data_IF_956807589752
#
_entry.id   IF_956807589752
#
_cell.length_a   1.000
_cell.length_b   1.000
_cell.length_c   1.000
_cell.angle_alpha   90.00
_cell.angle_beta   90.00
_cell.angle_gamma   90.00
#
_symmetry.space_group_name_H-M   'P 1'
#
loop_
_entity.id
_entity.type
_entity.pdbx_description
1 polymer ?
#
# COMPACT_ATOMS: atom_id res chain seq x y z
N UNK A 1 -5.60 48.48 7.60
CA UNK A 1 -4.58 47.29 7.85
C UNK A 1 -4.02 47.89 9.02
N UNK A 2 -3.39 46.36 10.01
CA UNK A 2 -2.56 47.26 11.03
C UNK A 2 -1.44 45.70 11.44
N UNK A 3 -0.35 45.94 11.93
CA UNK A 3 0.67 44.88 12.44
C UNK A 3 0.28 44.45 13.96
N UNK A 4 0.40 43.04 13.64
CA UNK A 4 0.47 42.11 14.81
C UNK A 4 1.47 41.41 15.02
N UNK A 5 1.93 41.13 16.22
CA UNK A 5 3.07 40.45 16.57
C UNK A 5 2.59 39.19 17.52
N UNK A 6 2.95 37.82 17.36
CA UNK A 6 2.97 36.82 17.56
C UNK A 6 4.35 35.77 18.38
N UNK A 7 4.47 35.48 19.41
CA UNK A 7 4.95 34.41 19.70
C UNK A 7 5.22 33.35 19.25
N UNK A 8 6.03 32.73 19.44
CA UNK A 8 6.55 31.14 18.94
C UNK A 8 5.49 30.11 19.57
N UNK A 9 4.57 29.44 18.56
CA UNK A 9 3.70 28.45 19.59
C UNK A 9 2.33 29.54 19.90
N UNK A 10 2.19 30.46 19.71
CA UNK A 10 0.81 31.41 19.38
C UNK A 10 0.10 30.74 17.97
N UNK A 11 -0.98 30.39 18.30
CA UNK A 11 -2.07 30.44 17.58
C UNK A 11 -2.63 31.59 16.99
N UNK A 12 -2.51 31.73 15.25
CA UNK A 12 -2.69 32.96 14.82
C UNK A 12 -4.12 32.94 14.28
N UNK A 13 -4.98 31.71 13.87
CA UNK A 13 -6.43 31.57 13.79
C UNK A 13 -6.34 30.01 14.30
N UNK A 14 -7.62 29.49 14.08
CA UNK A 14 -7.75 28.16 14.29
C UNK A 14 -8.61 27.63 13.05
N UNK A 15 -9.05 26.23 12.84
CA UNK A 15 -9.47 25.50 12.24
C UNK A 15 -11.22 26.08 12.52
N UNK A 16 -12.29 26.37 11.12
CA UNK A 16 -13.33 26.79 11.64
C UNK A 16 -13.53 27.93 12.15
N UNK A 17 -12.72 29.01 12.43
CA UNK A 17 -12.89 30.65 12.99
C UNK A 17 -13.52 30.90 11.36
N UNK A 18 -13.88 32.57 11.58
CA UNK A 18 -15.21 32.96 10.47
C UNK A 18 -13.46 33.78 10.55
N UNK A 19 -13.63 34.08 8.89
CA UNK A 19 -12.30 34.91 8.04
C UNK A 19 -12.99 36.34 8.44
N UNK A 20 -12.06 37.36 9.14
CA UNK A 20 -12.32 38.13 9.42
C UNK A 20 -11.30 39.00 8.90
N UNK A 21 -9.90 38.49 8.83
CA UNK A 21 -8.61 39.18 8.20
C UNK A 21 -8.10 38.30 7.77
N UNK A 22 -7.04 38.03 6.86
CA UNK A 22 -6.13 37.80 6.36
C UNK A 22 -4.33 38.10 6.46
N UNK A 23 -3.67 37.58 6.39
CA UNK A 23 -2.28 37.69 7.27
C UNK A 23 -1.11 37.88 6.56
N UNK A 24 -0.45 38.77 6.11
CA UNK A 24 0.95 38.80 5.35
C UNK A 24 2.08 38.58 6.36
N UNK A 25 2.84 37.26 6.48
CA UNK A 25 4.16 37.40 7.04
C UNK A 25 5.07 38.47 6.80
N UNK A 26 5.05 39.51 7.85
CA UNK A 26 6.53 40.52 7.50
C UNK A 26 7.84 39.54 8.07
N UNK A 27 8.11 38.67 8.95
CA UNK A 27 9.40 38.30 9.57
C UNK A 27 8.66 37.42 10.37
N UNK A 28 9.79 36.21 10.51
CA UNK A 28 9.09 34.69 11.80
C UNK A 28 8.62 33.90 10.36
N UNK A 29 7.65 33.16 10.83
CA UNK A 29 7.02 31.94 10.22
C UNK A 29 5.87 31.44 11.17
N UNK A 30 4.89 30.89 10.12
CA UNK A 30 3.82 30.25 10.90
C UNK A 30 4.10 28.68 10.24
N UNK A 31 3.13 27.85 10.77
CA UNK A 31 2.97 26.56 10.65
C UNK A 31 1.29 26.38 9.90
N UNK A 32 0.76 25.83 8.62
CA UNK A 32 -0.23 25.91 8.34
C UNK A 32 -0.65 24.10 8.93
N UNK A 33 -1.67 24.39 9.66
CA UNK A 33 -1.77 22.70 9.85
C UNK A 33 -3.41 22.46 10.85
N UNK A 34 -3.70 21.12 11.08
CA UNK A 34 -4.98 20.66 11.79
C UNK A 34 -4.56 20.62 13.13
N UNK A 35 -5.01 21.22 14.16
CA UNK A 35 -5.12 20.98 15.36
C UNK A 35 -6.03 19.84 15.91
N UNK A 36 -5.41 18.55 16.23
CA UNK A 36 -5.69 17.67 16.93
C UNK A 36 -5.18 16.66 17.89
N UNK A 37 -5.67 17.26 19.76
CA UNK A 37 -5.38 17.43 20.43
C UNK A 37 -3.97 17.49 21.09
N UNK A 38 -3.17 16.48 21.45
CA UNK A 38 -1.92 16.88 21.67
C UNK A 38 -0.96 16.84 20.52
N UNK A 39 -1.04 16.88 19.64
CA UNK A 39 -0.77 16.66 18.09
C UNK A 39 -0.95 17.95 17.09
N UNK A 40 0.05 18.24 16.15
CA UNK A 40 -0.96 19.49 14.96
C UNK A 40 -0.08 18.39 13.71
N UNK A 41 -1.20 18.05 12.92
CA UNK A 41 -0.84 17.60 11.46
C UNK A 41 -0.59 18.66 10.70
N UNK A 42 0.79 19.39 10.34
CA UNK A 42 1.47 20.51 9.43
C UNK A 42 1.35 19.93 8.32
N UNK A 43 0.86 21.10 7.14
CA UNK A 43 0.85 21.26 5.91
C UNK A 43 1.49 21.73 5.04
N UNK A 44 2.11 22.82 5.56
CA UNK A 44 2.81 24.13 5.00
C UNK A 44 3.54 24.69 6.45
N UNK A 45 5.14 24.97 5.89
CA UNK A 45 5.52 26.12 6.93
C UNK A 45 5.64 27.55 5.55
N UNK A 46 5.22 28.29 6.41
CA UNK A 46 5.49 29.89 5.89
C UNK A 46 6.13 30.79 6.19
N UNK A 47 6.55 31.48 5.79
CA UNK A 47 7.97 32.42 6.15
C UNK A 47 7.72 33.79 5.29
N UNK A 48 8.42 34.60 5.78
CA UNK A 48 8.19 36.05 4.62
C UNK A 48 7.20 36.23 3.61
N UNK A 49 6.71 36.85 3.45
CA UNK A 49 5.76 37.37 2.02
C UNK A 49 4.94 36.54 1.68
N UNK A 50 4.60 35.26 2.79
CA UNK A 50 3.56 34.80 2.51
C UNK A 50 1.96 34.95 2.62
N UNK A 51 0.99 34.61 2.57
CA UNK A 51 -0.15 34.51 3.23
C UNK A 51 -1.12 33.69 3.96
N UNK A 52 -1.51 33.95 5.19
CA UNK A 52 -2.28 33.27 5.70
C UNK A 52 -4.22 33.45 5.31
N UNK A 53 -4.69 32.42 5.25
CA UNK A 53 -5.99 32.78 5.09
C UNK A 53 -6.65 33.16 3.60
N UNK A 54 -5.81 33.06 2.91
CA UNK A 54 -5.52 33.40 1.38
C UNK A 54 -6.91 32.72 0.81
N UNK A 55 -7.89 31.50 1.16
CA UNK A 55 -8.78 31.00 0.99
C UNK A 55 -10.40 31.69 0.94
N UNK A 56 -10.33 33.18 1.43
CA UNK A 56 -11.01 34.12 1.38
C UNK A 56 -11.30 34.31 -0.14
N UNK A 57 -10.74 34.31 -0.85
CA UNK A 57 -10.05 34.79 -2.25
C UNK A 57 -11.09 34.42 -2.88
N UNK A 58 -11.60 33.07 -2.76
CA UNK A 58 -12.32 31.68 -3.18
C UNK A 58 -13.75 31.88 -2.15
N UNK A 59 -14.00 32.68 -1.89
CA UNK A 59 -14.90 32.96 -1.10
C UNK A 59 -15.26 31.71 0.36
N UNK A 60 -14.14 31.49 0.79
CA UNK A 60 -14.23 30.56 1.96
C UNK A 60 -15.03 31.39 2.94
N UNK A 61 -15.80 31.07 4.03
CA UNK A 61 -16.20 32.14 5.66
C UNK A 61 -15.76 31.68 6.43
N UNK A 62 -14.94 30.35 6.32
CA UNK A 62 -13.75 29.97 7.93
C UNK A 62 -12.70 29.42 7.27
N UNK A 63 -11.64 29.37 8.32
CA UNK A 63 -10.24 28.56 7.76
C UNK A 63 -10.25 27.12 7.57
N UNK A 64 -9.92 26.86 7.03
CA UNK A 64 -9.93 25.36 6.43
C UNK A 64 -9.34 24.38 7.42
N UNK A 65 -7.89 25.18 8.06
CA UNK A 65 -6.76 24.56 8.91
C UNK A 65 -6.34 25.89 9.83
N UNK A 66 -5.69 25.61 10.92
CA UNK A 66 -5.46 26.33 11.90
C UNK A 66 -3.80 27.29 10.98
N UNK A 67 -3.28 27.90 11.81
CA UNK A 67 -2.20 28.67 11.35
C UNK A 67 -1.29 28.95 13.08
N UNK A 68 -0.31 28.61 13.35
CA UNK A 68 0.39 28.44 13.95
C UNK A 68 1.71 29.02 14.18
N UNK A 69 2.31 30.12 14.55
CA UNK A 69 3.47 30.77 14.94
C UNK A 69 5.04 29.73 15.21
N UNK A 70 5.63 29.81 14.27
CA UNK A 70 6.95 28.60 14.09
C UNK A 70 7.85 29.37 15.20
N UNK A 71 8.38 31.05 14.77
CA UNK A 71 9.13 31.68 15.81
C UNK A 71 8.29 32.98 16.19
N UNK A 72 9.25 34.22 16.69
CA UNK A 72 8.61 35.30 16.58
C UNK A 72 7.95 35.75 14.89
N UNK A 73 6.36 36.08 15.36
CA UNK A 73 6.18 36.14 13.52
C UNK A 73 5.86 38.13 13.99
N UNK A 74 5.60 38.38 13.09
CA UNK A 74 4.92 39.87 12.54
C UNK A 74 4.43 39.50 11.43
N UNK A 75 3.32 40.20 11.35
CA UNK A 75 2.43 39.65 10.35
C UNK A 75 1.76 40.94 10.07
N UNK A 76 1.43 41.27 9.08
CA UNK A 76 -0.05 43.09 9.00
C UNK A 76 -0.84 42.13 8.25
N UNK A 77 -1.95 42.60 9.54
CA UNK A 77 -3.05 41.53 9.06
C UNK A 77 -3.97 42.76 8.00
N UNK A 78 -4.91 42.45 7.07
CA UNK A 78 -5.61 42.88 6.70
C UNK A 78 -6.71 42.49 6.32
N UNK A 79 -7.99 43.46 6.97
CA UNK A 79 -9.43 43.13 6.87
C UNK A 79 -9.93 42.47 5.60
N UNK A 80 -10.61 41.76 5.63
CA UNK A 80 -11.53 41.15 4.53
C UNK A 80 -12.14 42.02 3.61
N UNK A 81 -12.95 43.26 3.83
CA UNK A 81 -13.11 44.26 3.34
C UNK A 81 -12.07 45.14 2.75
N UNK A 82 -11.26 45.43 3.52
CA UNK A 82 -10.21 46.02 2.88
C UNK A 82 -9.76 45.35 1.76
N UNK A 83 -9.08 44.09 1.66
CA UNK A 83 -8.90 42.91 0.73
C UNK A 83 -9.77 43.19 -0.60
N UNK A 84 -11.41 42.80 -0.14
CA UNK A 84 -12.31 42.99 -1.33
C UNK A 84 -12.36 44.19 -2.47
N UNK A 85 -12.31 45.13 -1.20
CA UNK A 85 -12.06 46.59 -1.96
C UNK A 85 -11.02 46.28 -2.82
N UNK A 86 -9.77 45.77 -2.69
CA UNK A 86 -8.47 45.69 -3.40
C UNK A 86 -8.83 45.32 -4.53
N UNK A 87 -9.27 44.01 -4.38
CA UNK A 87 -9.89 43.31 -5.27
C UNK A 87 -10.33 43.47 -6.12
N UNK A 88 -11.02 44.07 -5.74
CA UNK A 88 -12.96 44.80 -6.82
C UNK A 88 -11.97 45.97 -7.94
N UNK A 89 -11.27 46.76 -7.20
CA UNK A 89 -10.34 47.90 -7.83
C UNK A 89 -9.05 47.49 -8.52
N UNK A 90 -8.96 45.69 -8.68
CA UNK A 90 -7.71 45.31 -9.14
C UNK A 90 -8.21 45.42 -11.03
N UNK A 91 -7.66 45.58 -11.77
CA UNK A 91 -7.92 45.32 -13.26
C UNK A 91 -8.41 44.58 -13.69
N UNK A 92 -9.11 43.95 -14.86
CA UNK A 92 -10.29 42.82 -14.58
C UNK A 92 -9.10 41.63 -15.38
N UNK A 93 -7.98 41.77 -15.88
CA UNK A 93 -7.16 40.59 -15.97
C UNK A 93 -6.02 40.08 -15.03
N UNK A 94 -6.20 40.92 -13.90
CA UNK A 94 -5.76 40.54 -12.47
C UNK A 94 -6.22 39.69 -11.54
N UNK A 95 -7.57 40.05 -11.73
CA UNK A 95 -8.84 39.43 -11.05
C UNK A 95 -8.82 38.22 -11.17
N UNK A 96 -8.23 37.81 -13.08
CA UNK A 96 -8.68 36.27 -13.46
C UNK A 96 -7.24 35.53 -12.90
N UNK A 97 -6.16 36.04 -13.04
CA UNK A 97 -4.54 35.46 -12.79
C UNK A 97 -4.78 35.20 -11.35
N UNK A 98 -5.04 36.02 -10.59
CA UNK A 98 -5.23 35.55 -9.14
C UNK A 98 -6.69 34.58 -8.92
N UNK A 99 -7.45 34.68 -9.36
CA UNK A 99 -8.55 33.59 -9.23
C UNK A 99 -8.25 32.15 -9.37
N UNK A 100 -7.36 32.09 -10.71
CA UNK A 100 -7.13 30.73 -11.36
C UNK A 100 -5.51 30.11 -10.49
N UNK A 101 -4.31 30.92 -10.26
CA UNK A 101 -3.44 30.74 -9.13
C UNK A 101 -4.17 30.13 -7.75
N UNK A 102 -5.47 30.58 -6.82
CA UNK A 102 -5.93 30.91 -5.61
C UNK A 102 -6.57 29.08 -5.92
N UNK A 103 -7.38 28.78 -7.19
CA UNK A 103 -7.75 27.44 -7.38
C UNK A 103 -7.09 26.53 -7.43
N UNK A 104 -5.68 27.00 -7.88
CA UNK A 104 -4.67 25.59 -7.93
C UNK A 104 -3.91 25.28 -6.66
N UNK A 105 -3.99 26.52 -6.16
CA UNK A 105 -3.65 26.29 -4.39
C UNK A 105 -4.40 25.79 -3.77
N UNK A 106 -5.74 26.11 -3.91
CA UNK A 106 -6.74 25.16 -2.98
C UNK A 106 -6.73 23.84 -3.57
N UNK A 107 -6.44 23.24 -5.00
CA UNK A 107 -6.56 21.72 -4.81
C UNK A 107 -4.99 21.55 -4.65
N UNK A 108 -3.93 21.80 -4.32
CA UNK A 108 -2.66 21.25 -4.20
C UNK A 108 -2.58 21.33 -2.48
N UNK A 109 -3.35 21.84 -1.61
CA UNK A 109 -3.72 22.32 -0.33
C UNK A 109 -4.78 21.09 0.26
N UNK A 110 -5.71 20.93 -0.86
CA UNK A 110 -6.07 19.74 -0.22
C UNK A 110 -5.71 18.39 -0.71
N UNK A 111 -4.74 17.96 -1.69
CA UNK A 111 -3.85 17.02 -1.90
C UNK A 111 -3.56 16.76 -0.52
N UNK A 112 -2.30 17.75 0.05
CA UNK A 112 -1.52 17.32 1.14
C UNK A 112 -2.27 16.85 2.04
N UNK A 113 -3.85 17.77 2.25
CA UNK A 113 -4.10 17.48 3.16
C UNK A 113 -4.79 16.44 3.37
N UNK A 114 -5.49 15.94 2.33
CA UNK A 114 -5.60 14.37 2.26
C UNK A 114 -4.81 13.43 2.50
N UNK A 115 -3.47 13.41 2.02
CA UNK A 115 -2.24 12.89 2.42
C UNK A 115 -2.07 12.67 3.61
N UNK A 116 -2.30 13.56 3.95
CA UNK A 116 -1.20 14.17 5.66
C UNK A 116 -2.70 13.90 6.52
N UNK A 117 -3.44 13.36 6.20
CA UNK A 117 -5.09 13.37 7.30
C UNK A 117 -5.32 11.37 6.94
N UNK A 118 -4.57 10.71 6.18
CA UNK A 118 -4.61 9.53 5.93
C UNK A 118 -3.89 9.19 7.58
N UNK A 119 -5.08 8.60 8.46
CA UNK A 119 -4.77 8.65 9.76
C UNK A 119 -3.97 7.00 10.27
N UNK A 120 -3.37 6.81 9.40
CA UNK A 120 -3.36 5.08 9.61
C UNK A 120 -1.81 4.81 10.19
N UNK A 121 -2.03 4.39 11.37
CA UNK A 121 -0.27 4.59 11.97
C UNK A 121 0.51 3.26 10.59
N UNK A 122 0.09 2.88 9.94
CA UNK A 122 1.19 2.38 8.72
C UNK A 122 0.15 2.25 7.34
N UNK A 123 1.14 2.71 6.53
CA UNK A 123 0.38 2.78 5.04
C UNK A 123 -0.78 2.17 5.01
N UNK A 124 -0.51 1.28 4.90
CA UNK A 124 -1.79 0.21 4.50
C UNK A 124 -2.51 -0.75 5.71
N UNK A 125 -3.47 -0.02 6.54
CA UNK A 125 -3.76 -0.48 7.86
C UNK A 125 -4.81 -1.88 7.28
N UNK A 126 -4.25 -3.49 8.39
CA UNK A 126 -5.56 -4.45 8.03
C UNK A 126 -6.75 -3.46 7.56
N UNK A 127 -7.62 -3.08 8.13
CA UNK A 127 -9.18 -3.23 8.10
C UNK A 127 -9.10 -1.96 6.71
N UNK A 128 -8.13 -2.03 6.08
CA UNK A 128 -8.04 -1.15 4.96
C UNK A 128 -7.52 -1.89 3.62
N UNK A 129 -6.79 -2.99 4.05
CA UNK A 129 -6.03 -3.66 2.87
C UNK A 129 -7.21 -4.42 1.78
N UNK A 130 -8.36 -4.84 2.30
CA UNK A 130 -9.78 -5.27 1.12
C UNK A 130 -10.55 -3.85 0.50
N UNK A 131 -10.51 -2.96 1.10
CA UNK A 131 -10.84 -1.87 0.42
C UNK A 131 -10.05 -1.35 -1.04
N UNK A 132 -8.75 -1.42 -0.36
CA UNK A 132 -7.51 -0.75 -1.13
C UNK A 132 -7.56 -1.54 -2.27
N UNK A 133 -7.62 -3.10 -2.03
CA UNK A 133 -7.59 -3.69 -3.48
C UNK A 133 -8.47 -3.97 -4.12
N UNK A 134 -10.00 -3.93 -3.94
CA UNK A 134 -11.31 -3.95 -3.91
C UNK A 134 -11.00 -2.31 -4.74
N UNK A 135 -11.14 -1.15 -3.80
CA UNK A 135 -10.98 -0.15 -5.14
C UNK A 135 -10.09 0.12 -6.44
N UNK A 136 -9.03 -0.66 -6.32
CA UNK A 136 -8.47 -1.64 -7.64
C UNK A 136 -8.61 -2.37 -8.96
N UNK A 137 -9.34 -3.18 -8.09
CA UNK A 137 -10.72 -4.22 -8.68
C UNK A 137 -11.59 -3.47 -9.28
N UNK A 138 -12.75 -3.37 -8.65
CA UNK A 138 -13.64 -2.31 -9.39
C UNK A 138 -13.46 -1.00 -10.40
N UNK A 139 -12.17 -0.19 -10.16
CA UNK A 139 -12.11 0.59 -10.58
C UNK A 139 -11.59 0.33 -12.53
N UNK A 140 -10.71 -0.71 -11.82
CA UNK A 140 -10.02 -1.49 -13.31
C UNK A 140 -11.13 -2.29 -14.23
N UNK A 141 -12.22 -2.88 -13.50
CA UNK A 141 -13.13 -3.67 -13.87
C UNK A 141 -14.37 -3.08 -14.74
N UNK A 142 -14.57 -1.65 -14.37
CA UNK A 142 -15.87 -0.82 -14.60
C UNK A 142 -14.80 0.53 -15.76
N UNK A 143 -13.95 0.74 -15.44
CA UNK A 143 -13.38 1.65 -16.08
C UNK A 143 -12.00 1.38 -17.19
N UNK A 144 -11.71 0.51 -17.13
CA UNK A 144 -10.58 -0.17 -17.80
C UNK A 144 -11.45 -0.72 -19.37
N UNK A 145 -10.31 -0.84 -20.43
CA UNK A 145 -10.94 -0.82 -22.00
C UNK A 145 -10.29 -2.35 -21.97
N UNK A 146 -11.40 -3.33 -22.29
CA UNK A 146 -10.68 -4.67 -22.85
C UNK A 146 -10.73 -5.43 -24.17
N UNK A 147 -10.64 -4.08 -25.24
CA UNK A 147 -10.76 -4.65 -26.65
C UNK A 147 -9.52 -4.01 -26.96
N UNK A 148 -8.51 -3.15 -26.61
CA UNK A 148 -7.02 -2.24 -27.06
C UNK A 148 -6.04 -3.47 -27.15
N UNK A 149 -6.42 -4.14 -25.59
CA UNK A 149 -5.38 -5.55 -25.83
C UNK A 149 -5.95 -6.94 -25.35
N UNK A 150 -6.16 -7.76 -26.12
CA UNK A 150 -6.91 -9.27 -26.02
C UNK A 150 -5.55 -9.84 -24.82
N UNK A 151 -6.85 -10.15 -23.68
CA UNK A 151 -6.41 -10.55 -22.41
C UNK A 151 -6.06 -9.80 -21.55
N UNK A 152 -6.27 -8.82 -21.43
CA UNK A 152 -5.64 -7.38 -20.54
C UNK A 152 -6.66 -6.14 -20.26
N UNK A 153 -6.41 -6.06 -19.01
CA UNK A 153 -7.74 -4.47 -18.69
C UNK A 153 -6.73 -3.67 -18.63
N UNK A 154 -6.89 -2.13 -19.60
CA UNK A 154 -6.09 -1.24 -19.64
C UNK A 154 -6.74 -0.02 -19.27
N UNK A 155 -6.09 0.38 -18.25
CA UNK A 155 -6.97 2.02 -17.53
C UNK A 155 -6.10 3.04 -17.51
N UNK A 156 -6.15 4.43 -17.83
CA UNK A 156 -5.76 5.35 -18.25
C UNK A 156 -5.12 5.74 -16.88
N UNK A 157 -4.13 6.06 -16.27
CA UNK A 157 -2.98 6.18 -14.58
C UNK A 157 -4.10 7.35 -14.28
N UNK A 158 -4.95 8.44 -15.24
CA UNK A 158 -5.61 9.53 -14.58
C UNK A 158 -6.83 9.17 -14.24
N UNK A 159 -7.26 8.66 -15.13
CA UNK A 159 -8.44 7.54 -14.48
C UNK A 159 -8.72 6.95 -13.44
N UNK A 160 -7.67 6.11 -13.51
CA UNK A 160 -7.45 4.63 -12.17
C UNK A 160 -7.37 6.02 -11.20
N UNK A 161 -6.60 6.78 -10.74
CA UNK A 161 -6.59 7.68 -9.54
C UNK A 161 -7.49 8.27 -9.14
N UNK A 162 -8.63 9.10 -10.41
CA UNK A 162 -9.62 9.86 -10.27
C UNK A 162 -10.66 8.85 -9.81
N UNK A 163 -10.81 8.33 -10.45
CA UNK A 163 -12.49 7.23 -9.79
C UNK A 163 -12.17 6.79 -8.86
N UNK A 164 -10.62 5.74 -8.06
CA UNK A 164 -10.09 5.29 -7.01
C UNK A 164 -10.74 6.08 -5.74
N UNK A 165 -10.21 7.60 -5.89
CA UNK A 165 -10.57 8.46 -4.92
C UNK A 165 -11.98 8.86 -4.89
N UNK A 166 -12.55 9.12 -5.79
CA UNK A 166 -13.95 9.73 -5.49
C UNK A 166 -15.22 8.78 -5.28
N UNK A 167 -14.78 7.65 -5.84
CA UNK A 167 -15.47 6.53 -5.47
C UNK A 167 -15.96 5.80 -4.12
N UNK A 168 -14.36 5.61 -3.95
CA UNK A 168 -14.17 4.32 -2.87
C UNK A 168 -13.63 5.63 -1.51
N UNK A 169 -13.30 6.21 -2.18
CA UNK A 169 -12.55 7.58 -1.00
C UNK A 169 -10.63 6.80 -1.03
N UNK A 170 -10.05 6.28 -1.44
CA UNK A 170 -8.88 5.73 -1.65
C UNK A 170 -8.09 6.49 -2.18
N UNK A 171 -7.14 7.22 -1.33
CA UNK A 171 -5.87 7.99 -1.93
C UNK A 171 -5.02 7.19 -3.05
N UNK A 172 -4.70 8.11 -4.13
CA UNK A 172 -3.83 8.15 -5.17
C UNK A 172 -2.77 7.60 -4.86
N UNK A 173 -2.29 7.63 -3.96
CA UNK A 173 -0.68 7.04 -3.19
C UNK A 173 -1.06 5.48 -2.74
N UNK A 174 -2.05 5.51 -1.99
CA UNK A 174 -2.62 4.01 -2.02
C UNK A 174 -3.04 3.21 -2.96
N UNK A 175 -3.57 3.53 -4.06
CA UNK A 175 -3.66 3.20 -5.35
C UNK A 175 -2.79 2.42 -6.10
N UNK A 176 -1.82 3.46 -6.11
CA UNK A 176 -0.29 3.19 -6.56
C UNK A 176 0.61 2.52 -5.99
N UNK A 177 0.47 2.28 -4.73
CA UNK A 177 1.17 1.21 -3.88
C UNK A 177 0.73 -0.17 -4.45
N UNK A 178 -0.81 -0.38 -4.26
CA UNK A 178 -1.59 -1.27 -4.76
C UNK A 178 -0.97 -1.67 -6.08
N UNK A 179 -1.07 -1.11 -6.82
CA UNK A 179 -0.43 -1.81 -7.81
C UNK A 179 0.99 -2.05 -8.15
N UNK A 180 1.65 -1.01 -7.47
CA UNK A 180 3.33 -1.32 -7.57
C UNK A 180 3.50 -2.98 -7.32
N UNK A 181 2.67 -3.88 -5.76
CA UNK A 181 2.33 -4.78 -5.36
C UNK A 181 2.27 -5.97 -6.44
N UNK A 182 1.03 -5.38 -7.41
CA UNK A 182 0.37 -5.86 -8.61
C UNK A 182 1.83 -6.05 -9.99
N UNK A 183 2.27 -4.75 -9.87
CA UNK A 183 3.64 -5.02 -10.86
C UNK A 183 4.36 -5.90 -10.30
N UNK A 184 5.11 -5.98 -9.23
CA UNK A 184 5.82 -7.04 -8.59
C UNK A 184 5.49 -8.52 -8.82
N UNK A 185 4.11 -8.51 -8.77
CA UNK A 185 3.97 -10.27 -8.64
C UNK A 185 3.38 -10.33 -10.01
N UNK A 186 3.92 -9.49 -11.12
CA UNK A 186 3.45 -9.93 -12.38
C UNK A 186 1.85 -9.97 -13.00
N UNK A 187 1.07 -9.65 -12.07
CA UNK A 187 -0.32 -9.22 -12.58
C UNK A 187 -0.26 -8.26 -13.25
N UNK A 188 0.54 -7.05 -12.74
CA UNK A 188 -0.13 -5.47 -13.70
C UNK A 188 1.43 -5.26 -14.68
N UNK A 189 1.17 -4.35 -15.03
CA UNK A 189 2.32 -3.81 -15.98
C UNK A 189 2.00 -1.92 -16.45
N UNK A 190 3.03 -1.25 -15.84
CA UNK A 190 3.21 -0.13 -16.27
C UNK A 190 3.27 0.58 -17.80
N UNK A 191 2.45 1.68 -18.92
CA UNK A 191 2.85 2.12 -19.46
C UNK A 191 3.56 3.13 -19.28
N UNK A 192 5.10 3.67 -19.25
CA UNK A 192 5.43 4.54 -19.04
C UNK A 192 5.29 5.63 -20.43
N UNK A 193 5.23 6.95 -20.09
CA UNK A 193 5.41 7.82 -21.25
C UNK A 193 5.34 9.66 -20.90
N UNK A 194 5.56 10.11 -21.87
CA UNK A 194 5.80 11.42 -21.61
C UNK A 194 4.04 12.14 -20.66
N UNK A 195 4.45 13.07 -20.16
CA UNK A 195 3.00 14.06 -20.04
C UNK A 195 2.48 14.84 -20.89
N UNK A 196 1.22 14.60 -20.97
CA UNK A 196 0.69 15.86 -22.32
C UNK A 196 0.90 17.08 -22.03
N UNK A 197 0.81 17.66 -21.11
CA UNK A 197 1.23 18.98 -20.36
C UNK A 197 2.86 19.24 -20.14
N UNK A 198 3.79 18.25 -20.21
CA UNK A 198 5.40 18.61 -20.26
C UNK A 198 5.67 17.64 -21.23
N UNK A 199 5.88 17.21 -22.70
CA UNK A 199 6.37 16.58 -24.04
C UNK A 199 7.50 16.38 -23.49
N UNK A 200 8.40 17.19 -22.84
CA UNK A 200 10.15 17.06 -22.82
C UNK A 200 10.43 16.85 -21.22
N UNK A 201 9.42 16.70 -20.11
CA UNK A 201 9.26 16.37 -18.64
C UNK A 201 9.88 14.58 -18.86
N UNK A 202 9.93 14.06 -17.54
CA UNK A 202 10.36 12.43 -16.95
C UNK A 202 9.38 11.63 -17.59
N UNK A 203 9.30 10.54 -18.11
CA UNK A 203 8.83 9.46 -18.28
C UNK A 203 7.92 9.55 -16.55
N UNK A 204 6.60 9.60 -17.19
CA UNK A 204 5.49 9.16 -15.81
C UNK A 204 4.68 7.70 -16.76
N UNK A 205 3.77 7.11 -15.34
CA UNK A 205 2.78 6.51 -15.43
C UNK A 205 1.50 6.92 -16.19
N UNK A 206 1.81 6.27 -17.45
CA UNK A 206 0.72 6.52 -18.23
C UNK A 206 -0.91 6.35 -18.37
N UNK A 207 -0.64 4.41 -18.09
CA UNK A 207 -1.40 3.48 -18.54
C UNK A 207 -1.43 2.20 -17.31
N UNK A 208 -2.00 1.63 -16.76
CA UNK A 208 -1.75 0.20 -15.92
C UNK A 208 -2.40 -0.96 -16.69
N UNK A 209 -1.66 -1.78 -17.21
CA UNK A 209 -1.86 -2.71 -17.83
C UNK A 209 -2.27 -4.12 -16.91
N UNK A 210 -3.77 -4.10 -16.80
CA UNK A 210 -3.83 -5.80 -15.79
C UNK A 210 -4.04 -6.93 -16.64
N UNK A 211 -2.82 -7.87 -15.76
CA UNK A 211 -2.89 -8.72 -16.59
C UNK A 211 -3.52 -10.36 -16.43
N UNK A 212 -4.15 -10.25 -14.64
CA UNK A 212 -5.16 -11.02 -14.32
C UNK A 212 -5.36 -10.50 -13.19
N UNK A 213 -6.76 -9.87 -13.12
CA UNK A 213 -7.74 -9.35 -12.46
C UNK A 213 -8.40 -10.30 -11.51
N UNK A 214 -8.76 -11.46 -12.11
CA UNK A 214 -9.48 -12.53 -11.16
C UNK A 214 -8.72 -12.85 -9.97
N UNK A 215 -7.21 -12.62 -9.75
CA UNK A 215 -6.29 -12.76 -8.82
C UNK A 215 -6.30 -11.91 -8.09
N UNK A 216 -6.68 -10.61 -8.36
CA UNK A 216 -6.96 -9.41 -7.29
C UNK A 216 -8.65 -9.33 -7.29
N UNK A 217 -9.03 -10.00 -7.56
CA UNK A 217 -10.50 -10.00 -7.02
C UNK A 217 -10.05 -11.47 -5.51
N UNK A 218 -9.90 -12.58 -6.04
CA UNK A 218 -9.43 -13.75 -5.03
C UNK A 218 -8.93 -13.08 -3.95
N UNK A 219 -7.76 -12.48 -4.05
CA UNK A 219 -7.33 -11.64 -2.87
C UNK A 219 -8.06 -10.84 -2.07
N UNK A 220 -8.72 -10.04 -2.31
CA UNK A 220 -9.51 -8.95 -1.28
C UNK A 220 -10.35 -9.74 -0.93
N UNK A 221 -11.38 -10.39 -1.28
CA UNK A 221 -12.29 -11.28 -1.18
C UNK A 221 -11.62 -12.20 0.11
N UNK A 222 -10.89 -12.80 -0.22
CA UNK A 222 -10.41 -13.92 0.74
C UNK A 222 -9.87 -12.69 2.10
N UNK A 223 -9.17 -11.72 1.66
CA UNK A 223 -9.05 -11.30 3.53
C UNK A 223 -9.76 -10.37 3.60
N UNK A 224 -10.84 -10.10 3.13
CA UNK A 224 -12.38 -9.51 3.80
C UNK A 224 -13.25 -10.43 4.34
N UNK A 225 -13.18 -11.80 3.97
CA UNK A 225 -13.79 -13.01 4.51
C UNK A 225 -13.21 -13.08 5.74
N UNK A 226 -11.82 -13.13 6.01
CA UNK A 226 -11.15 -13.96 6.76
C UNK A 226 -10.93 -12.77 7.76
N UNK A 227 -10.47 -11.56 7.60
CA UNK A 227 -10.65 -10.32 8.60
C UNK A 227 -12.07 -9.95 9.60
N UNK A 228 -13.02 -9.82 8.42
CA UNK A 228 -14.24 -9.18 9.05
C UNK A 228 -15.28 -10.45 9.54
N UNK A 229 -15.76 -11.83 8.92
CA UNK A 229 -16.25 -12.59 9.16
C UNK A 229 -15.56 -14.21 10.10
N UNK A 230 -14.12 -14.28 9.93
CA UNK A 230 -13.67 -15.22 10.06
C UNK A 230 -13.10 -15.10 11.26
N UNK A 231 -14.40 -15.27 12.70
CA UNK A 231 -14.53 -15.67 13.98
C UNK A 231 -12.73 -16.34 14.51
N UNK A 232 -11.84 -15.66 14.73
CA UNK A 232 -10.48 -16.48 15.13
C UNK A 232 -9.46 -17.08 14.39
N UNK A 233 -9.75 -17.30 12.68
CA UNK A 233 -8.93 -17.33 11.44
C UNK A 233 -7.97 -16.33 11.06
N UNK A 234 -7.94 -15.40 11.69
CA UNK A 234 -6.79 -14.45 11.49
C UNK A 234 -5.60 -14.53 11.31
N UNK A 235 -5.09 -15.74 11.87
CA UNK A 235 -3.94 -16.57 11.63
C UNK A 235 -3.40 -16.73 10.09
N UNK A 236 -4.87 -17.18 9.21
CA UNK A 236 -4.48 -16.74 7.62
C UNK A 236 -3.97 -15.63 6.87
N UNK A 237 -4.22 -14.43 7.51
CA UNK A 237 -4.11 -13.63 6.93
C UNK A 237 -2.57 -12.98 7.27
N UNK A 238 -1.60 -13.74 8.27
CA UNK A 238 -0.64 -14.10 8.45
C UNK A 238 0.85 -14.76 7.58
N UNK A 239 1.03 -14.17 6.73
CA UNK A 239 2.52 -15.04 6.10
C UNK A 239 3.85 -15.83 7.09
N UNK A 240 3.79 -16.72 6.69
CA UNK A 240 4.26 -18.13 6.89
C UNK A 240 5.29 -18.27 6.39
N UNK A 241 6.48 -17.72 6.42
CA UNK A 241 7.65 -18.10 5.16
C UNK A 241 7.75 -19.42 5.15
N UNK A 242 7.85 -20.33 5.65
CA UNK A 242 7.83 -22.16 5.34
C UNK A 242 7.07 -22.26 4.75
N UNK A 243 5.36 -21.81 5.29
CA UNK A 243 4.67 -22.66 4.49
C UNK A 243 4.58 -21.83 2.99
N UNK A 244 4.62 -20.67 3.17
CA UNK A 244 4.85 -20.11 1.32
C UNK A 244 5.74 -20.33 0.68
N UNK A 245 7.18 -21.39 1.26
CA UNK A 245 8.10 -21.73 0.43
C UNK A 245 7.72 -23.07 0.15
N UNK A 246 7.14 -23.93 0.76
CA UNK A 246 6.56 -25.22 0.54
C UNK A 246 5.72 -25.11 -0.72
N UNK A 247 4.80 -24.37 0.13
CA UNK A 247 3.68 -24.28 -1.55
C UNK A 247 4.24 -23.46 -2.49
N UNK A 248 5.23 -22.56 -2.62
CA UNK A 248 6.29 -22.48 -3.81
C UNK A 248 6.98 -23.75 -4.73
N UNK A 249 7.46 -23.82 -3.82
CA UNK A 249 7.80 -25.29 -4.30
C UNK A 249 7.27 -26.30 -4.69
N UNK A 250 5.97 -26.67 -4.53
CA UNK A 250 5.32 -27.52 -4.52
C UNK A 250 5.01 -27.21 -6.27
N UNK A 251 4.55 -25.81 -6.16
CA UNK A 251 3.86 -25.29 -7.63
C UNK A 251 4.88 -25.41 -8.68
N UNK A 252 6.34 -24.86 -8.36
CA UNK A 252 7.84 -25.74 -9.09
C UNK A 252 8.05 -26.81 -9.73
N UNK A 253 7.72 -27.83 -8.84
CA UNK A 253 8.02 -29.03 -9.36
C UNK A 253 6.82 -29.32 -9.83
N UNK A 254 5.68 -29.40 -9.59
CA UNK A 254 4.10 -29.39 -10.63
C UNK A 254 4.63 -28.70 -12.04
N UNK A 255 5.03 -27.41 -12.01
CA UNK A 255 5.53 -27.16 -13.43
C UNK A 255 4.30 -26.00 -13.99
N UNK A 256 4.23 -25.76 -14.73
CA UNK A 256 3.08 -24.52 -15.58
C UNK A 256 1.86 -24.94 -15.81
N UNK A 257 2.22 -25.68 -16.81
CA UNK A 257 1.49 -26.67 -17.30
C UNK A 257 0.91 -28.56 -16.65
N UNK A 258 0.25 -28.79 -15.77
CA UNK A 258 0.39 -30.27 -15.10
C UNK A 258 -0.93 -30.34 -15.64
N UNK A 259 -0.61 -32.62 -15.79
CA UNK A 259 -1.94 -32.94 -15.83
C UNK A 259 -2.80 -32.98 -14.43
N UNK A 260 -3.92 -32.52 -14.47
CA UNK A 260 -5.06 -32.60 -13.56
C UNK A 260 -6.16 -33.29 -14.02
N UNK A 261 -6.83 -33.78 -13.17
CA UNK A 261 -8.38 -34.49 -13.26
C UNK A 261 -9.46 -33.64 -13.18
N UNK A 262 -10.39 -33.91 -13.79
CA UNK A 262 -11.59 -33.03 -13.99
C UNK A 262 -12.29 -32.27 -12.69
N UNK A 263 -11.70 -32.49 -11.55
CA UNK A 263 -11.68 -31.59 -10.22
C UNK A 263 -10.66 -30.73 -10.41
N UNK A 264 -9.93 -30.25 -11.31
CA UNK A 264 -8.47 -29.63 -10.94
C UNK A 264 -7.69 -30.26 -10.04
N UNK A 265 -7.46 -31.36 -9.71
CA UNK A 265 -6.79 -32.16 -9.20
C UNK A 265 -5.27 -32.43 -10.04
N UNK A 266 -3.93 -32.34 -9.24
CA UNK A 266 -3.05 -32.88 -9.73
C UNK A 266 -2.02 -33.76 -8.90
N UNK A 267 -1.34 -34.02 -8.90
CA UNK A 267 -0.21 -35.13 -8.66
C UNK A 267 1.25 -34.99 -8.95
N UNK A 268 1.94 -34.89 -7.38
CA UNK A 268 3.20 -35.18 -7.20
C UNK A 268 3.94 -35.95 -6.63
N UNK A 269 4.89 -36.61 -7.44
CA UNK A 269 5.72 -38.02 -6.56
C UNK A 269 6.48 -37.12 -5.32
N UNK A 270 6.00 -37.80 -4.28
CA UNK A 270 6.70 -37.33 -2.56
C UNK A 270 7.85 -37.02 -2.58
N UNK A 271 8.71 -38.37 -3.04
CA UNK A 271 9.85 -38.16 -3.46
C UNK A 271 11.14 -36.80 -4.45
N UNK A 272 10.27 -36.61 -5.45
CA UNK A 272 10.56 -35.58 -6.12
C UNK A 272 10.63 -34.25 -5.61
N UNK A 273 9.45 -34.52 -4.81
CA UNK A 273 9.17 -33.01 -3.43
C UNK A 273 10.34 -33.32 -2.79
N UNK A 274 10.50 -34.26 -1.96
CA UNK A 274 11.27 -34.39 -0.81
C UNK A 274 12.69 -33.87 -0.97
N UNK A 275 13.44 -34.44 -2.20
CA UNK A 275 14.43 -34.02 -2.85
C UNK A 275 14.53 -32.40 -3.33
N UNK A 276 13.42 -31.88 -4.16
CA UNK A 276 13.20 -29.84 -4.18
C UNK A 276 13.61 -29.40 -2.38
N UNK A 277 12.66 -30.32 -1.25
CA UNK A 277 12.68 -29.27 0.03
C UNK A 277 14.55 -29.62 0.19
N UNK A 278 14.78 -30.29 0.18
CA UNK A 278 16.52 -30.93 0.57
C UNK A 278 16.99 -30.11 -0.17
N UNK A 279 17.34 -30.28 -0.99
CA UNK A 279 18.39 -29.19 -1.98
C UNK A 279 18.39 -27.35 -2.56
N UNK A 280 16.78 -27.26 -2.48
CA UNK A 280 16.38 -25.81 -2.76
C UNK A 280 15.94 -25.07 -1.70
N UNK A 281 15.52 -25.99 -0.21
CA UNK A 281 14.83 -25.11 0.43
C UNK A 281 15.71 -25.17 2.10
N UNK A 282 16.51 -26.43 2.01
CA UNK A 282 17.63 -26.70 3.36
C UNK A 282 16.99 -27.00 3.91
N UNK A 283 16.04 -27.85 3.98
CA UNK A 283 15.25 -28.75 5.20
C UNK A 283 14.38 -30.21 4.30
N UNK A 284 14.67 -31.43 5.23
CA UNK A 284 14.09 -32.79 4.83
C UNK A 284 12.33 -32.53 5.49
N UNK A 285 12.03 -32.86 4.41
CA UNK A 285 10.45 -32.89 4.57
C UNK A 285 9.91 -33.88 5.64
N UNK A 286 8.70 -33.38 6.25
CA UNK A 286 8.16 -34.51 7.42
C UNK A 286 6.98 -33.87 7.65
N UNK A 287 6.30 -34.87 8.60
CA UNK A 287 5.25 -34.47 9.17
C UNK A 287 4.09 -33.37 9.51
N UNK A 288 5.34 -32.78 10.49
CA UNK A 288 4.93 -31.51 10.85
C UNK A 288 4.79 -30.58 9.65
N UNK A 289 5.58 -30.49 8.17
CA UNK A 289 5.54 -29.39 7.74
C UNK A 289 4.17 -29.46 6.97
N UNK A 290 3.41 -30.65 6.76
CA UNK A 290 2.01 -31.16 6.19
C UNK A 290 1.15 -30.35 7.36
N UNK A 291 1.13 -30.48 8.57
CA UNK A 291 0.51 -30.44 9.79
C UNK A 291 0.39 -28.37 9.65
N UNK A 292 1.67 -28.11 9.62
CA UNK A 292 1.33 -26.49 9.48
C UNK A 292 0.97 -25.57 8.58
N UNK A 293 0.95 -26.41 6.90
CA UNK A 293 0.10 -26.17 5.96
C UNK A 293 -1.54 -26.42 6.19
N UNK A 294 -1.50 -27.64 6.83
CA UNK A 294 -3.08 -27.52 7.00
C UNK A 294 -3.36 -26.92 8.10
N UNK A 295 -3.10 -26.46 9.27
CA UNK A 295 -3.31 -25.42 10.21
C UNK A 295 -3.16 -23.94 9.07
N UNK A 296 -3.13 -23.57 7.86
CA UNK A 296 -3.00 -22.43 7.08
C UNK A 296 -3.55 -23.18 6.13
N UNK A 297 -5.01 -23.80 5.77
CA UNK A 297 -5.99 -24.27 5.29
C UNK A 297 -5.23 -24.64 3.81
N UNK A 298 -4.43 -25.15 3.59
CA UNK A 298 -3.62 -25.90 2.87
C UNK A 298 -3.95 -27.37 2.48
N UNK A 299 -4.56 -28.27 1.95
CA UNK A 299 -4.60 -29.31 2.12
C UNK A 299 -4.25 -30.49 1.35
N UNK A 300 -3.71 -31.26 1.21
CA UNK A 300 -3.17 -32.37 0.42
C UNK A 300 -3.68 -33.67 0.59
N UNK A 301 -3.60 -34.30 -0.43
CA UNK A 301 -4.15 -35.93 0.05
C UNK A 301 -2.86 -36.82 -0.58
N UNK A 302 -1.96 -37.47 0.59
CA UNK A 302 -1.08 -38.57 -0.07
C UNK A 302 -2.43 -39.73 -0.29
N UNK A 303 -1.44 -40.36 -1.26
CA UNK A 303 -1.87 -41.53 -2.07
C UNK A 303 -0.90 -42.97 -2.22
N UNK A 304 -0.99 -43.85 -1.59
CA UNK A 304 0.07 -44.29 -1.91
C UNK A 304 -0.46 -45.13 -3.18
N UNK A 305 0.83 -45.71 -4.12
CA UNK A 305 0.75 -45.95 -5.27
C UNK A 305 2.07 -47.06 -5.93
N UNK A 306 1.86 -47.80 -5.81
CA UNK A 306 3.01 -49.13 -5.53
C UNK A 306 4.09 -49.16 -4.27
N UNK A 307 5.19 -48.73 -4.62
CA UNK A 307 6.43 -48.23 -3.98
C UNK A 307 6.34 -46.80 -3.26
N UNK A 308 5.39 -46.16 -4.32
CA UNK A 308 5.82 -44.76 -4.39
C UNK A 308 4.53 -43.67 -3.10
N UNK A 309 4.55 -42.95 -2.86
CA UNK A 309 3.49 -41.59 -2.39
C UNK A 309 3.41 -40.76 -3.32
N UNK A 310 2.31 -40.57 -3.89
CA UNK A 310 1.72 -38.99 -4.45
C UNK A 310 0.63 -38.31 -3.47
N UNK A 311 1.77 -37.04 -3.79
CA UNK A 311 0.69 -35.86 -3.05
C UNK A 311 -0.33 -35.06 -3.90
N UNK A 312 -1.57 -35.10 -3.57
CA UNK A 312 -2.74 -34.96 -4.33
C UNK A 312 -3.25 -33.25 -3.73
N UNK A 313 -3.39 -32.46 -4.48
CA UNK A 313 -4.42 -31.34 -4.31
C UNK A 313 -4.88 -30.64 -5.69
N UNK A 314 -5.46 -29.67 -5.37
CA UNK A 314 -6.15 -28.99 -5.90
C UNK A 314 -5.43 -27.49 -6.61
N UNK A 315 -5.12 -27.86 -7.82
CA UNK A 315 -3.98 -26.15 -8.44
C UNK A 315 -4.24 -25.20 -7.98
N UNK A 316 -5.53 -24.67 -8.63
CA UNK A 316 -6.07 -23.11 -8.69
C UNK A 316 -6.40 -22.52 -7.09
N UNK A 317 -6.29 -23.86 -6.09
CA UNK A 317 -6.49 -23.36 -4.62
C UNK A 317 -5.06 -23.06 -4.15
N UNK A 318 -4.24 -23.34 -4.84
CA UNK A 318 -2.48 -23.63 -4.45
C UNK A 318 -1.99 -22.66 -4.75
N UNK A 319 -2.60 -21.62 -6.72
CA UNK A 319 -2.08 -20.64 -6.88
C UNK A 319 -2.62 -19.83 -5.99
N UNK A 320 -3.44 -19.78 -6.16
CA UNK A 320 -4.38 -18.43 -5.48
C UNK A 320 -3.85 -18.38 -4.14
N UNK A 321 -3.69 -19.15 -3.04
CA UNK A 321 -3.39 -19.07 -1.70
C UNK A 321 -1.87 -18.67 -2.21
N UNK A 322 -1.33 -19.11 -2.35
CA UNK A 322 0.27 -18.20 -2.66
C UNK A 322 0.30 -16.84 -3.56
N UNK A 323 -0.61 -16.48 -4.47
CA UNK A 323 -1.03 -15.36 -4.44
C UNK A 323 -1.44 -14.41 -3.33
N UNK A 324 -2.49 -14.86 -2.87
CA UNK A 324 -2.51 -14.30 -1.59
C UNK A 324 -1.36 -13.56 -0.60
N UNK A 325 -0.60 -14.83 -0.29
CA UNK A 325 0.35 -14.56 0.57
C UNK A 325 1.44 -14.01 -0.01
N UNK A 326 1.80 -14.11 -1.29
CA UNK A 326 2.70 -13.37 -1.87
C UNK A 326 2.43 -11.65 -1.88
N UNK A 327 0.76 -11.53 -1.84
CA UNK A 327 0.54 -10.23 -1.99
C UNK A 327 0.95 -9.35 -0.01
N UNK A 328 0.24 -10.30 0.83
CA UNK A 328 0.24 -9.78 1.90
C UNK A 328 2.07 -9.95 2.64
N UNK A 329 2.54 -10.41 2.27
CA UNK A 329 4.00 -10.20 2.12
C UNK A 329 4.60 -8.75 2.21
N UNK A 330 4.16 -8.59 0.91
CA UNK A 330 4.84 -7.14 0.38
C UNK A 330 3.40 -5.97 1.26
N UNK A 331 2.98 -6.28 1.62
CA UNK A 331 1.90 -5.01 2.04
C UNK A 331 2.55 -5.05 3.65
N UNK A 332 2.99 -6.28 4.35
CA UNK A 332 3.62 -6.17 5.44
C UNK A 332 4.99 -5.31 5.39
N UNK A 333 5.76 -5.36 4.83
CA UNK A 333 7.10 -4.75 3.85
C UNK A 333 6.85 -3.27 3.32
N UNK A 334 5.56 -2.89 2.94
CA UNK A 334 5.13 -1.60 2.67
C UNK A 334 4.77 -0.94 3.93
N UNK A 335 4.04 -1.92 5.02
CA UNK A 335 3.74 -1.32 6.49
C UNK A 335 5.04 -0.82 6.76
N UNK A 336 6.06 -1.46 6.91
CA UNK A 336 7.11 -1.84 7.67
C UNK A 336 8.02 -0.21 6.89
N UNK A 337 8.25 0.05 5.56
CA UNK A 337 8.75 0.53 5.07
C UNK A 337 8.42 2.17 5.07
N UNK A 338 7.31 1.95 4.60
CA UNK A 338 6.46 3.29 3.94
C UNK A 338 5.75 3.56 2.52
N UNK A 339 6.77 2.44 1.74
CA UNK A 339 6.80 2.24 0.32
C UNK A 339 7.02 0.64 -0.26
N UNK A 340 6.45 0.43 -1.40
CA UNK A 340 6.52 -0.67 -2.10
C UNK A 340 8.00 -0.40 -3.22
N UNK A 341 8.82 -0.96 -3.06
CA UNK A 341 9.76 -1.20 -3.47
C UNK A 341 9.72 -2.00 -4.41
N UNK A 342 9.78 -1.44 -6.05
CA UNK A 342 9.79 -2.22 -7.15
C UNK A 342 11.23 -2.83 -7.34
N UNK A 343 12.28 -2.44 -7.38
CA UNK A 343 13.74 -2.88 -7.18
C UNK A 343 14.22 -4.07 -6.27
N UNK A 344 13.43 -4.25 -5.74
CA UNK A 344 13.74 -5.10 -4.52
C UNK A 344 14.27 -6.31 -5.00
N UNK A 345 15.24 -6.94 -4.69
CA UNK A 345 15.71 -8.34 -5.40
C UNK A 345 15.19 -9.23 -4.70
N UNK A 346 14.66 -10.37 -5.19
CA UNK A 346 14.24 -11.95 -4.71
C UNK A 346 15.43 -12.24 -3.68
N UNK A 347 15.18 -12.46 -2.17
CA UNK A 347 16.06 -13.51 -1.24
C UNK A 347 15.95 -14.46 -1.57
N UNK A 348 16.67 -15.24 -2.39
CA UNK A 348 17.33 -16.74 -2.28
C UNK A 348 16.43 -17.43 -0.92
N UNK A 349 16.07 -18.68 -0.37
CA UNK A 349 16.31 -19.11 0.85
C UNK A 349 17.69 -19.50 1.36
N UNK A 350 17.64 -19.36 2.12
CA UNK A 350 19.22 -19.74 2.51
C UNK A 350 20.06 -20.69 2.85
N UNK A 351 20.67 -21.01 1.59
CA UNK A 351 21.17 -22.48 1.92
C UNK A 351 22.25 -22.60 2.88
N UNK A 352 22.37 -24.02 3.11
CA UNK A 352 22.95 -24.76 4.58
C UNK A 352 24.06 -24.03 5.09
N UNK A 353 24.14 -23.57 5.71
CA UNK A 353 25.20 -22.98 6.38
C UNK A 353 25.68 -23.91 7.72
N UNK A 354 27.38 -24.17 7.80
CA UNK A 354 27.57 -25.15 8.62
C UNK A 354 27.57 -24.63 10.53
N UNK A 355 25.84 -24.47 10.82
CA UNK A 355 25.47 -24.05 11.99
C UNK A 355 24.73 -26.14 12.50
N UNK A 356 24.30 -25.40 14.03
CA UNK A 356 23.70 -26.51 14.70
C UNK A 356 22.76 -27.22 13.65
N UNK A 357 22.36 -28.26 13.80
CA UNK A 357 21.34 -29.00 12.60
C UNK A 357 19.75 -29.23 13.90
N UNK A 358 18.89 -28.99 13.45
CA UNK A 358 17.25 -29.71 14.02
C UNK A 358 17.37 -31.06 14.04
N UNK A 359 17.44 -31.81 15.02
CA UNK A 359 17.61 -33.30 14.75
C UNK A 359 16.48 -34.11 14.15
N UNK A 360 15.80 -33.24 13.22
CA UNK A 360 13.99 -33.58 13.12
C UNK A 360 14.11 -33.29 11.31
N UNK A 361 14.42 -32.36 11.36
CA UNK A 361 14.45 -32.12 9.96
C UNK A 361 15.45 -31.25 8.87
N UNK A 362 16.60 -31.29 9.66
CA UNK A 362 18.01 -31.04 9.35
C UNK A 362 18.35 -29.70 8.67
N UNK A 363 17.03 -29.11 9.32
CA UNK A 363 17.46 -27.29 8.87
C UNK A 363 18.42 -26.56 9.75
N UNK A 364 19.28 -25.66 8.98
CA UNK A 364 19.99 -24.98 10.47
C UNK A 364 19.33 -24.58 11.49
N UNK A 365 19.53 -24.38 12.73
CA UNK A 365 18.95 -23.54 13.92
C UNK A 365 19.61 -22.50 13.92
N UNK A 366 19.42 -21.33 14.63
CA UNK A 366 19.81 -20.29 15.22
C UNK A 366 20.44 -20.59 16.59
N UNK A 367 21.32 -20.05 16.82
CA UNK A 367 21.89 -20.81 18.39
C UNK A 367 21.28 -19.94 19.79
N UNK A 368 20.55 -20.72 20.33
CA UNK A 368 19.82 -20.69 21.40
C UNK A 368 18.30 -20.42 21.21
N UNK A 369 17.96 -20.47 20.03
CA UNK A 369 16.48 -20.96 19.88
C UNK A 369 15.56 -22.15 20.53
N UNK A 370 14.54 -22.34 21.37
CA UNK A 370 13.81 -23.09 21.97
C UNK A 370 13.06 -24.21 20.96
N UNK A 371 13.17 -23.61 20.00
CA UNK A 371 11.75 -24.60 18.68
C UNK A 371 12.56 -24.20 17.51
N UNK A 372 12.94 -25.48 16.42
CA UNK A 372 13.21 -24.99 15.18
C UNK A 372 11.76 -23.86 14.54
N UNK A 373 12.72 -23.09 13.54
CA UNK A 373 11.96 -22.43 12.47
C UNK A 373 11.20 -22.96 11.38
N UNK A 374 11.47 -23.65 10.90
CA UNK A 374 11.53 -24.53 9.57
C UNK A 374 10.29 -25.95 10.49
N UNK A 375 10.91 -26.51 11.31
CA UNK A 375 9.41 -27.38 11.37
C UNK A 375 8.82 -27.79 12.66
N UNK A 376 9.21 -26.43 13.81
CA UNK A 376 8.58 -26.34 15.00
C UNK A 376 9.27 -27.71 15.91
N UNK A 377 9.94 -28.17 15.70
CA UNK A 377 10.43 -29.29 17.02
C UNK A 377 11.00 -28.46 18.05
N UNK A 378 11.02 -29.11 18.95
CA UNK A 378 11.14 -28.57 20.38
C UNK A 378 13.01 -28.83 20.77
N UNK A 379 13.68 -27.42 20.49
CA UNK A 379 15.11 -27.68 20.48
C UNK A 379 16.03 -27.83 21.74
N UNK A 380 16.41 -29.19 22.41
CA UNK A 380 16.86 -29.17 23.98
C UNK A 380 17.86 -28.77 23.81
N UNK A 381 17.84 -27.57 25.07
CA UNK A 381 19.28 -26.69 24.75
C UNK A 381 20.51 -27.54 25.64
N UNK A 382 21.41 -27.92 25.22
CA UNK A 382 22.67 -28.60 25.17
C UNK A 382 22.94 -27.55 26.76
N UNK A 383 23.18 -28.16 27.75
CA UNK A 383 23.22 -27.81 29.01
C UNK A 383 24.40 -27.49 29.49
#
# INVERSE_FOLDING_TARGET
MSVKSFKKGEVIFKDGDKITSVYLIQSGGASQCLIRGKKNVEFFQLGPSHFLGDQVILGAQTHPTAAIATAETKVLEIPVDTLKQMYEGAPQMLKVIIKSLAERLRMGVNEVRSAKLEKDSSPCPEDQVAKAFGAVFHTANHKGDKEVLKGRIVVEWTMMKQYAQRVFGESPKRVEQVINILVKQKLALYEMGKPADNPEGADEIQKVHFLDLGLVEAFFEFFQYYYFKGAGKSELLRVDEVCLNLLDGLLKVTGDSPDVDRFGVTSVEFAKFSDYCTNELGFALNNDHFTRLEGKGIFMKRRTVGAGVLLQFEIKEFRSMLQSWKMLREIDKWNERGYVDLNEKEEKPKKKSNGPECPQCKSEVVAGAKFCGECGHKLVSAA
#
